data_IF_209038776225
#
_entry.id   IF_209038776225
#
_cell.length_a   1.000
_cell.length_b   1.000
_cell.length_c   1.000
_cell.angle_alpha   90.00
_cell.angle_beta   90.00
_cell.angle_gamma   90.00
#
_symmetry.space_group_name_H-M   'P 1'
#
loop_
_entity.id
_entity.type
_entity.pdbx_description
1 polymer ?
#
# COMPACT_ATOMS: atom_id res chain seq x y z
N UNK A 1 16.21 8.81 7.82
CA UNK A 1 16.00 9.60 6.29
C UNK A 1 14.41 8.95 5.98
N UNK A 2 13.75 10.21 4.96
CA UNK A 2 12.81 10.56 5.16
C UNK A 2 12.53 9.46 3.63
N UNK A 3 11.56 8.36 3.95
CA UNK A 3 11.08 7.39 2.99
C UNK A 3 10.04 7.83 2.19
N UNK A 4 9.74 7.85 0.70
CA UNK A 4 8.88 8.27 -0.23
C UNK A 4 8.48 6.92 -1.08
N UNK A 5 6.64 6.76 -0.74
CA UNK A 5 6.69 5.88 -1.97
C UNK A 5 5.54 6.78 -3.04
N UNK A 6 6.25 6.08 -4.12
CA UNK A 6 5.64 6.68 -5.58
C UNK A 6 4.51 5.66 -5.76
N UNK A 7 3.42 5.97 -6.30
CA UNK A 7 2.27 5.29 -6.85
C UNK A 7 1.75 5.76 -7.85
N UNK A 8 2.28 4.78 -9.37
CA UNK A 8 1.32 5.50 -10.53
C UNK A 8 -0.27 4.98 -10.27
N UNK A 9 -0.52 5.49 -10.87
CA UNK A 9 -1.99 5.59 -10.96
C UNK A 9 -2.83 6.08 -12.60
N UNK A 10 -3.21 5.44 -13.29
CA UNK A 10 -3.66 4.74 -15.24
C UNK A 10 -4.68 5.31 -14.49
N UNK A 11 -5.62 5.57 -13.40
CA UNK A 11 -6.82 5.17 -13.95
C UNK A 11 -7.68 7.07 -12.40
N UNK A 12 -8.18 7.51 -12.68
CA UNK A 12 -9.02 8.72 -11.75
C UNK A 12 -9.77 8.03 -10.80
N UNK A 13 -10.93 7.18 -11.32
CA UNK A 13 -11.32 6.41 -9.75
C UNK A 13 -10.65 6.09 -8.72
N UNK A 14 -9.67 5.38 -9.33
CA UNK A 14 -8.38 4.35 -8.51
C UNK A 14 -8.16 5.80 -7.66
N UNK A 15 -7.54 6.90 -7.92
CA UNK A 15 -7.18 8.09 -7.70
C UNK A 15 -7.72 8.50 -6.60
N UNK A 16 -9.06 8.51 -6.78
CA UNK A 16 -9.93 9.10 -5.87
C UNK A 16 -10.00 7.98 -4.46
N UNK A 17 -9.91 6.78 -4.77
CA UNK A 17 -10.15 5.83 -3.87
C UNK A 17 -8.61 5.66 -2.66
N UNK A 18 -7.51 6.27 -3.50
CA UNK A 18 -6.23 5.97 -2.71
C UNK A 18 -6.05 7.30 -1.97
N UNK A 19 -6.23 8.76 -2.42
CA UNK A 19 -6.87 9.98 -1.94
C UNK A 19 -7.76 8.96 -0.45
N UNK A 20 -8.69 9.26 -0.79
CA UNK A 20 -9.59 8.88 0.61
C UNK A 20 -9.03 7.67 1.71
N UNK A 21 -7.95 6.66 1.61
CA UNK A 21 -7.33 5.91 2.02
C UNK A 21 -6.45 6.67 2.89
N UNK A 22 -5.37 7.41 2.07
CA UNK A 22 -3.89 8.48 2.60
C UNK A 22 -5.10 9.21 3.49
N UNK A 23 -5.83 9.93 3.52
CA UNK A 23 -6.74 11.03 3.97
C UNK A 23 -7.60 9.97 5.44
N UNK A 24 -8.01 9.39 5.45
CA UNK A 24 -8.12 8.53 6.73
C UNK A 24 -7.14 7.82 7.62
N UNK A 25 -6.06 7.87 7.18
CA UNK A 25 -4.73 7.32 7.74
C UNK A 25 -4.14 8.43 8.15
N UNK A 26 -4.45 9.92 7.61
CA UNK A 26 -4.13 11.09 7.89
C UNK A 26 -2.06 10.87 7.47
N UNK A 27 -1.74 10.31 6.39
CA UNK A 27 -0.70 10.45 5.33
C UNK A 27 -0.78 11.81 4.54
N UNK A 28 0.40 12.34 4.89
CA UNK A 28 1.00 13.45 4.18
C UNK A 28 1.09 12.89 2.83
N UNK A 29 0.72 13.48 1.40
CA UNK A 29 1.23 13.00 0.21
C UNK A 29 0.66 14.16 -0.82
N UNK A 30 1.96 13.55 -1.83
CA UNK A 30 1.91 14.78 -3.40
C UNK A 30 1.54 14.39 -4.13
N UNK A 31 1.07 15.16 -5.46
CA UNK A 31 0.18 14.00 -6.59
C UNK A 31 1.17 14.86 -7.27
N UNK A 32 2.21 14.17 -7.99
CA UNK A 32 2.50 14.72 -8.99
C UNK A 32 2.07 14.48 -10.40
N UNK A 33 1.70 15.07 -11.26
CA UNK A 33 0.79 15.28 -12.63
C UNK A 33 2.12 15.64 -13.58
N UNK A 34 3.03 14.11 -13.74
CA UNK A 34 4.23 14.20 -14.46
C UNK A 34 3.52 13.98 -15.67
N UNK A 35 3.49 14.13 -16.99
CA UNK A 35 2.80 13.73 -18.38
C UNK A 35 3.69 12.35 -18.62
N UNK A 36 5.26 12.16 -18.38
CA UNK A 36 5.99 11.24 -18.49
C UNK A 36 5.81 10.17 -17.40
N UNK A 37 4.67 9.83 -16.37
CA UNK A 37 4.86 8.64 -15.20
C UNK A 37 4.34 7.48 -15.71
N UNK A 38 3.23 7.86 -16.87
CA UNK A 38 2.89 6.63 -17.19
C UNK A 38 3.74 5.59 -18.11
N UNK A 39 4.49 4.69 -17.39
CA UNK A 39 5.34 4.25 -17.51
C UNK A 39 6.71 3.53 -17.07
N UNK A 40 7.01 4.54 -15.57
CA UNK A 40 7.50 4.27 -14.50
C UNK A 40 7.32 2.97 -14.21
N UNK A 41 8.39 2.22 -14.71
CA UNK A 41 8.73 0.94 -14.00
C UNK A 41 8.95 0.58 -12.22
N UNK A 42 7.92 0.32 -11.42
CA UNK A 42 8.39 0.36 -9.70
C UNK A 42 9.82 0.04 -9.72
N UNK A 43 10.49 0.59 -9.20
CA UNK A 43 11.76 0.22 -8.17
C UNK A 43 11.51 -1.30 -7.38
N UNK A 44 12.97 -1.75 -7.26
CA UNK A 44 12.81 -3.17 -6.61
C UNK A 44 12.29 -2.58 -5.14
N UNK A 45 12.71 -1.48 -4.25
CA UNK A 45 11.86 -1.10 -3.39
C UNK A 45 10.55 -1.06 -3.03
N UNK A 46 9.84 -0.47 -4.35
CA UNK A 46 8.53 -0.23 -4.34
C UNK A 46 7.79 -1.36 -4.83
N UNK A 47 8.22 -2.33 -5.57
CA UNK A 47 7.56 -3.21 -5.58
C UNK A 47 7.54 -4.27 -4.19
N UNK A 48 8.35 -4.36 -3.84
CA UNK A 48 8.57 -4.96 -2.17
C UNK A 48 7.80 -4.50 -1.59
N UNK A 49 7.42 -3.01 -1.37
CA UNK A 49 6.26 -2.49 -0.44
C UNK A 49 4.74 -2.92 -1.37
N UNK A 50 4.63 -2.74 -2.24
CA UNK A 50 3.53 -3.50 -3.30
C UNK A 50 3.17 -4.56 -2.89
N UNK A 51 4.10 -5.96 -2.72
CA UNK A 51 3.76 -7.11 -2.82
C UNK A 51 3.73 -7.17 -1.38
N UNK A 52 4.31 -6.87 -0.21
CA UNK A 52 3.95 -6.61 1.51
C UNK A 52 2.18 -5.99 1.47
N UNK A 53 1.82 -4.63 0.97
CA UNK A 53 0.30 -4.32 0.96
C UNK A 53 -0.40 -5.03 0.22
N UNK A 54 -0.32 -5.95 -0.77
CA UNK A 54 -0.84 -6.93 -1.44
C UNK A 54 -1.06 -8.05 -0.32
N UNK A 55 -0.25 -8.66 -0.40
CA UNK A 55 -0.36 -9.96 0.96
C UNK A 55 -1.09 -9.68 2.07
N UNK A 56 -0.86 -8.35 2.99
CA UNK A 56 -1.73 -7.91 4.11
C UNK A 56 -3.40 -7.91 3.38
N UNK A 57 -3.80 -7.06 2.19
CA UNK A 57 -5.37 -7.44 2.14
C UNK A 57 -5.50 -8.65 1.62
N UNK A 58 -4.92 -9.74 1.66
CA UNK A 58 -5.51 -10.97 1.04
C UNK A 58 -5.60 -11.64 2.37
N UNK A 59 -4.23 -11.77 3.10
CA UNK A 59 -4.58 -12.16 4.68
C UNK A 59 -5.96 -11.41 5.39
N UNK A 60 -6.12 -10.03 5.58
CA UNK A 60 -7.21 -9.21 6.22
C UNK A 60 -8.69 -9.97 5.40
N UNK A 61 -8.82 -10.43 3.51
CA UNK A 61 -10.01 -10.90 3.58
C UNK A 61 -10.18 -12.24 3.83
N UNK A 62 -9.10 -13.18 3.96
CA UNK A 62 -9.27 -14.59 4.64
C UNK A 62 -9.93 -14.52 5.77
N UNK A 63 -9.11 -13.59 6.51
CA UNK A 63 -9.66 -13.32 7.99
C UNK A 63 -11.31 -13.21 8.05
N UNK A 64 -11.40 -12.07 7.03
CA UNK A 64 -12.73 -11.79 7.37
C UNK A 64 -13.47 -12.53 6.64
N UNK A 65 -13.72 -13.71 6.10
CA UNK A 65 -13.90 -14.73 5.27
C UNK A 65 -13.68 -15.81 7.01
N UNK A 66 -13.63 -16.12 8.37
CA UNK A 66 -13.08 -16.80 8.80
C UNK A 66 -11.72 -18.05 8.48
N UNK A 67 -11.13 -17.91 7.49
CA UNK A 67 -10.62 -18.82 7.24
C UNK A 67 -9.26 -19.01 7.61
N UNK A 68 -8.43 -17.80 8.07
CA UNK A 68 -7.49 -18.01 8.99
C UNK A 68 -7.74 -17.11 10.37
N UNK A 69 -7.15 -17.31 11.03
CA UNK A 69 -6.74 -16.48 12.35
C UNK A 69 -6.00 -15.42 11.76
N UNK A 70 -5.60 -13.95 12.47
CA UNK A 70 -4.97 -13.05 12.72
C UNK A 70 -3.43 -13.51 13.32
N UNK A 71 -2.24 -13.58 13.61
CA UNK A 71 -1.21 -13.53 14.39
C UNK A 71 -1.66 -12.62 15.87
N UNK A 72 -1.22 -12.61 16.90
CA UNK A 72 -1.16 -11.72 17.56
C UNK A 72 0.14 -10.24 17.52
N UNK A 73 -0.66 -9.63 17.53
CA UNK A 73 0.47 -8.71 17.87
C UNK A 73 1.59 -8.50 18.16
N UNK A 74 2.01 -9.30 19.55
CA UNK A 74 3.24 -9.18 20.59
C UNK A 74 4.13 -10.49 19.81
N UNK A 75 3.52 -11.23 19.76
CA UNK A 75 4.03 -12.58 18.76
C UNK A 75 4.58 -11.48 16.92
N UNK A 76 4.38 -10.99 16.48
CA UNK A 76 4.78 -10.54 15.66
C UNK A 76 5.53 -9.50 15.67
N UNK A 77 5.61 -8.73 16.95
CA UNK A 77 6.69 -7.59 17.30
C UNK A 77 7.98 -8.68 17.91
N UNK A 78 7.71 -9.62 18.37
CA UNK A 78 8.90 -10.55 18.88
C UNK A 78 9.75 -10.95 17.76
N UNK A 79 9.17 -10.81 16.61
CA UNK A 79 9.98 -11.57 15.29
C UNK A 79 10.66 -10.77 14.61
N UNK A 80 10.62 -9.31 14.62
CA UNK A 80 11.21 -8.29 14.32
C UNK A 80 12.36 -7.61 14.78
#
# INVERSE_FOLDING_TARGET
MMTTLTVNIDNKKTEKAIKAVLDAFGLDYNIDQHPDAAGKALSKSEQVIYDRLRKSAEEIKLYKEGKIKLQDASEFLNEL
#
